data_IF_868824437061
#
_entry.id   IF_868824437061
#
_cell.length_a   1.000
_cell.length_b   1.000
_cell.length_c   1.000
_cell.angle_alpha   90.00
_cell.angle_beta   90.00
_cell.angle_gamma   90.00
#
_symmetry.space_group_name_H-M   'P 1'
#
loop_
_entity.id
_entity.type
_entity.pdbx_description
1 polymer ?
#
# COMPACT_ATOMS: atom_id res chain seq x y z
N UNK A 1 4.95 11.96 11.37
CA UNK A 1 6.74 12.08 11.34
C UNK A 1 6.99 13.11 9.99
N UNK A 2 8.10 13.72 10.21
CA UNK A 2 8.42 14.51 9.33
C UNK A 2 8.62 13.60 7.77
N UNK A 3 8.53 13.91 6.66
CA UNK A 3 8.32 13.64 5.70
C UNK A 3 9.59 13.30 4.71
N UNK A 4 10.54 12.28 4.83
CA UNK A 4 11.99 12.30 4.56
C UNK A 4 12.23 12.58 2.75
N UNK A 5 10.84 12.33 1.86
CA UNK A 5 11.00 12.71 0.86
C UNK A 5 11.02 13.97 0.12
N UNK A 6 10.27 14.67 0.59
CA UNK A 6 9.93 16.09 0.55
C UNK A 6 10.48 17.28 1.07
N UNK A 7 10.58 16.60 2.77
CA UNK A 7 11.73 17.42 3.78
C UNK A 7 10.86 18.83 3.83
N UNK A 8 9.85 19.01 3.47
CA UNK A 8 8.97 19.65 4.12
C UNK A 8 6.94 19.39 4.83
N UNK A 9 6.89 18.31 4.26
CA UNK A 9 5.25 18.20 5.25
C UNK A 9 5.76 17.44 5.98
N UNK A 10 4.66 17.34 6.98
CA UNK A 10 4.60 15.79 8.29
C UNK A 10 3.55 15.00 7.85
N UNK A 11 3.67 13.84 7.97
CA UNK A 11 2.92 12.82 7.80
C UNK A 11 1.78 12.49 9.00
N UNK A 12 0.50 12.54 8.20
CA UNK A 12 -0.57 11.65 9.25
C UNK A 12 -1.18 10.56 8.72
N UNK A 13 -1.82 9.98 10.07
CA UNK A 13 -2.94 9.02 9.43
C UNK A 13 -3.90 8.95 8.45
N UNK A 14 -4.06 8.27 7.58
CA UNK A 14 -4.47 8.37 6.52
C UNK A 14 -4.93 6.71 5.72
N UNK A 15 -5.75 6.84 4.67
CA UNK A 15 -6.10 5.61 3.84
C UNK A 15 -5.29 5.72 2.33
N UNK A 16 -4.82 5.31 2.06
CA UNK A 16 -4.26 5.02 0.54
C UNK A 16 -4.49 3.88 -0.42
N UNK A 17 -4.43 4.01 -1.53
CA UNK A 17 -4.24 2.45 -2.79
C UNK A 17 -3.16 2.19 -2.71
N UNK A 18 -2.68 1.30 -2.71
CA UNK A 18 -1.93 0.55 -2.83
C UNK A 18 -1.42 -0.32 -3.83
N UNK A 19 -0.46 -0.45 -4.92
CA UNK A 19 -0.84 -1.56 -5.65
C UNK A 19 0.91 -2.15 -5.83
N UNK A 20 0.46 -3.55 -6.03
CA UNK A 20 1.83 -4.48 -6.44
C UNK A 20 1.90 -4.90 -7.58
N UNK A 21 3.11 -4.93 -8.14
CA UNK A 21 3.06 -5.79 -9.38
C UNK A 21 4.31 -6.73 -9.47
N UNK A 22 4.01 -7.76 -10.02
CA UNK A 22 5.80 -9.04 -10.11
C UNK A 22 4.69 -10.38 -11.62
N UNK A 23 5.64 -10.08 -12.18
CA UNK A 23 5.98 -11.61 -12.89
C UNK A 23 3.81 -10.86 -14.06
N UNK A 24 3.66 -9.81 -14.48
CA UNK A 24 2.58 -9.30 -14.76
C UNK A 24 1.03 -8.97 -14.44
N UNK A 25 1.25 -10.13 -12.87
CA UNK A 25 0.27 -9.93 -11.58
C UNK A 25 0.25 -8.19 -11.27
N UNK A 26 -1.06 -7.93 -11.19
CA UNK A 26 -1.61 -6.69 -10.87
C UNK A 26 -2.36 -6.95 -9.41
N UNK A 27 -1.94 -6.50 -8.12
CA UNK A 27 -2.94 -6.57 -7.22
C UNK A 27 -2.98 -5.19 -6.44
N UNK A 28 -4.03 -4.78 -6.30
CA UNK A 28 -4.31 -3.34 -5.91
C UNK A 28 -5.43 -3.67 -4.60
N UNK A 29 -4.68 -3.09 -3.55
CA UNK A 29 -5.68 -3.01 -2.09
C UNK A 29 -5.97 -1.17 -1.78
N UNK A 30 -6.88 -1.17 -1.84
CA UNK A 30 -7.86 -0.10 -1.59
C UNK A 30 -8.29 0.07 -0.51
N UNK A 31 -7.70 1.36 0.64
CA UNK A 31 -7.99 1.66 2.03
C UNK A 31 -7.21 0.99 2.53
N UNK A 32 -5.60 1.21 2.84
CA UNK A 32 -4.66 1.11 3.07
C UNK A 32 -4.61 1.51 4.35
N UNK A 33 -4.31 1.50 5.54
CA UNK A 33 -4.16 2.81 6.72
C UNK A 33 -2.32 2.55 6.21
N UNK A 34 -2.01 4.04 6.29
CA UNK A 34 -0.70 4.85 6.26
C UNK A 34 -0.10 5.87 7.03
N UNK A 35 0.61 6.38 6.91
CA UNK A 35 0.83 7.87 7.36
C UNK A 35 1.43 8.80 6.01
N UNK A 36 0.78 9.37 5.82
CA UNK A 36 0.76 10.34 4.40
C UNK A 36 1.23 11.40 4.83
N UNK A 37 2.03 12.35 4.14
CA UNK A 37 2.62 13.31 4.00
C UNK A 37 1.54 14.65 2.90
N UNK A 38 0.90 15.71 4.19
CA UNK A 38 0.11 16.50 3.95
C UNK A 38 0.54 17.35 3.03
N UNK A 39 1.94 17.70 2.98
CA UNK A 39 2.19 18.53 1.40
C UNK A 39 2.58 17.40 0.19
N UNK A 40 3.19 16.49 0.27
CA UNK A 40 3.45 15.56 -0.87
C UNK A 40 2.99 14.23 -1.65
N UNK A 41 1.82 14.28 -0.37
CA UNK A 41 1.43 12.88 -0.69
C UNK A 41 2.18 11.61 -0.40
N UNK A 42 3.01 11.59 -0.07
CA UNK A 42 4.32 10.31 0.06
C UNK A 42 3.32 9.60 1.26
N UNK A 43 3.10 8.37 0.94
CA UNK A 43 2.99 7.63 2.05
C UNK A 43 4.09 6.61 2.83
N UNK A 44 3.55 6.05 4.08
CA UNK A 44 4.52 5.43 4.68
C UNK A 44 3.47 4.09 5.16
N UNK A 45 3.99 2.98 5.47
CA UNK A 45 3.52 1.43 5.34
C UNK A 45 4.23 1.17 6.59
N UNK A 46 3.19 0.72 7.60
CA UNK A 46 4.21 0.46 9.41
C UNK A 46 4.81 -1.47 8.32
N UNK A 47 4.88 -2.03 9.20
CA UNK A 47 5.77 -3.74 9.12
C UNK A 47 4.62 -4.46 8.85
N UNK A 48 3.73 -4.37 9.86
CA UNK A 48 2.43 -5.40 9.33
C UNK A 48 1.72 -4.64 8.53
N UNK A 49 1.42 -4.09 8.24
CA UNK A 49 0.68 -3.92 7.16
C UNK A 49 1.31 -4.20 5.89
N UNK A 50 2.81 -3.99 5.66
CA UNK A 50 3.15 -4.56 5.00
C UNK A 50 3.29 -5.87 4.43
N UNK A 51 3.53 -6.62 5.42
CA UNK A 51 3.38 -8.00 5.76
C UNK A 51 2.41 -8.59 4.97
N UNK A 52 1.36 -8.29 5.46
CA UNK A 52 0.10 -8.62 5.45
C UNK A 52 -0.61 -8.33 3.73
N UNK A 53 0.08 -6.93 3.35
CA UNK A 53 -0.24 -7.14 1.70
C UNK A 53 0.88 -7.95 0.84
N UNK A 54 1.55 -8.08 1.20
CA UNK A 54 2.49 -9.10 0.79
C UNK A 54 2.08 -10.80 0.84
N UNK A 55 1.49 -11.19 1.83
CA UNK A 55 1.15 -12.73 2.44
C UNK A 55 -0.11 -12.61 0.98
N UNK A 56 -1.13 -11.65 1.41
CA UNK A 56 -2.17 -11.10 0.01
C UNK A 56 -1.63 -11.03 -1.20
N UNK A 57 -0.93 -10.53 -1.80
CA UNK A 57 -0.36 -10.58 -3.19
C UNK A 57 0.03 -11.51 -3.87
N UNK A 58 0.63 -12.40 -2.79
CA UNK A 58 1.60 -13.87 -3.41
C UNK A 58 0.29 -14.92 -2.90
N UNK A 59 -0.32 -14.77 -2.22
CA UNK A 59 -1.57 -15.51 -2.50
C UNK A 59 -2.78 -15.60 -3.77
N UNK A 60 -3.14 -13.89 -4.39
CA UNK A 60 -3.34 -13.65 -5.57
C UNK A 60 -2.65 -14.15 -6.68
N UNK A 61 -1.22 -13.93 -6.75
CA UNK A 61 -0.70 -14.44 -8.01
C UNK A 61 -0.24 -16.10 -8.02
N UNK A 62 -0.14 -16.77 -6.75
CA UNK A 62 -0.30 -18.05 -6.56
C UNK A 62 -1.57 -19.06 -7.09
N UNK A 63 -2.47 -18.14 -7.03
CA UNK A 63 -4.23 -18.43 -7.49
C UNK A 63 -4.43 -17.88 -9.11
N UNK A 64 -3.19 -17.23 -9.78
CA UNK A 64 -3.56 -16.96 -11.41
C UNK A 64 -4.06 -15.66 -11.51
N UNK A 65 -4.23 -15.11 -10.47
CA UNK A 65 -3.77 -13.24 -11.04
C UNK A 65 -3.99 -12.67 -11.81
N UNK A 66 -3.95 -12.30 -12.75
CA UNK A 66 -3.51 -10.96 -13.68
C UNK A 66 -3.90 -9.92 -12.90
N UNK A 67 -4.57 -9.83 -12.91
CA UNK A 67 -5.66 -8.29 -11.90
C UNK A 67 -6.25 -8.72 -11.18
N UNK A 68 -5.82 -8.23 -9.74
CA UNK A 68 -6.79 -8.28 -8.37
C UNK A 68 -7.32 -7.10 -8.17
N UNK A 69 -8.72 -6.29 -7.43
CA UNK A 69 -8.69 -4.90 -6.54
C UNK A 69 -9.20 -5.44 -5.53
N UNK A 70 -8.87 -5.22 -4.49
CA UNK A 70 -9.64 -5.50 -3.36
C UNK A 70 -9.50 -4.56 -2.05
N UNK A 71 -10.47 -4.67 -0.79
CA UNK A 71 -10.12 -3.31 -0.11
C UNK A 71 -9.42 -4.67 1.15
N UNK A 72 -8.42 -3.41 1.71
CA UNK A 72 -7.51 -3.84 3.03
C UNK A 72 -8.22 -4.62 3.87
N UNK A 73 -9.38 -4.26 4.20
CA UNK A 73 -10.44 -4.74 5.63
C UNK A 73 -11.46 -5.64 5.19
N UNK A 74 -11.22 -6.09 3.98
CA UNK A 74 -11.84 -7.39 3.01
C UNK A 74 -11.03 -8.72 3.07
#
# INVERSE_FOLDING_TARGET
MNCVICKQGTTQTGLVTVTLEREGAIVVFKRVPAEVCDNCGEYYLGDEVTGKLLERAEAAIANGAEVEIRSYAA
#
